data_IF_559958075256
#
_entry.id   IF_559958075256
#
_cell.length_a   1.000
_cell.length_b   1.000
_cell.length_c   1.000
_cell.angle_alpha   90.00
_cell.angle_beta   90.00
_cell.angle_gamma   90.00
#
_symmetry.space_group_name_H-M   'P 1'
#
loop_
_entity.id
_entity.type
_entity.pdbx_description
1 polymer ?
#
# COMPACT_ATOMS: atom_id res chain seq x y z
N UNK A 1 -18.54 0.64 7.97
CA UNK A 1 -18.43 1.62 7.45
C UNK A 1 -17.67 2.24 8.89
N UNK A 2 -16.78 3.14 8.61
CA UNK A 2 -16.18 4.12 9.72
C UNK A 2 -16.93 5.89 9.50
N UNK A 3 -17.33 6.24 10.70
CA UNK A 3 -17.83 7.33 11.16
C UNK A 3 -17.06 8.10 11.42
N UNK A 4 -16.64 9.50 11.20
CA UNK A 4 -15.57 10.35 10.91
C UNK A 4 -16.46 12.26 11.27
N UNK A 5 -16.72 12.76 12.71
CA UNK A 5 -16.47 13.76 12.41
C UNK A 5 -15.83 15.08 11.70
N UNK A 6 -16.56 15.95 11.20
CA UNK A 6 -15.56 16.71 10.00
C UNK A 6 -15.43 18.26 10.83
N UNK A 7 -16.30 18.56 10.59
CA UNK A 7 -16.83 19.98 11.09
C UNK A 7 -18.62 20.71 11.44
N UNK A 8 -18.92 21.08 12.67
CA UNK A 8 -20.17 20.94 13.45
C UNK A 8 -21.12 19.65 13.45
N UNK A 9 -22.16 19.29 12.83
CA UNK A 9 -22.69 17.87 12.37
C UNK A 9 -23.12 17.58 11.59
N UNK A 10 -21.65 17.69 10.83
CA UNK A 10 -21.26 16.74 9.66
C UNK A 10 -20.72 15.26 9.70
N UNK A 11 -20.85 14.59 9.22
CA UNK A 11 -20.29 13.16 9.09
C UNK A 11 -19.75 12.77 8.10
N UNK A 12 -18.69 12.00 8.36
CA UNK A 12 -17.92 11.25 6.74
C UNK A 12 -18.15 9.94 7.02
N UNK A 13 -18.75 9.20 6.22
CA UNK A 13 -18.50 7.76 6.26
C UNK A 13 -17.31 7.22 5.20
N UNK A 14 -16.37 6.17 5.40
CA UNK A 14 -15.89 5.65 4.89
C UNK A 14 -16.01 3.92 4.88
N UNK A 15 -15.94 2.98 3.52
CA UNK A 15 -16.01 1.47 3.66
C UNK A 15 -15.03 1.34 4.16
N UNK A 16 -15.03 0.04 5.29
CA UNK A 16 -13.80 -0.08 5.99
C UNK A 16 -12.78 -0.65 5.49
N UNK A 17 -13.59 -1.70 4.45
CA UNK A 17 -12.56 -2.17 3.26
C UNK A 17 -11.58 -1.11 2.42
N UNK A 18 -12.25 0.06 2.01
CA UNK A 18 -11.60 1.04 1.25
C UNK A 18 -10.84 1.59 2.20
N UNK A 19 -10.93 2.12 3.91
CA UNK A 19 -10.32 2.43 4.28
C UNK A 19 -8.75 1.45 4.52
N UNK A 20 -9.20 0.19 4.65
CA UNK A 20 -7.92 -1.04 4.70
C UNK A 20 -7.17 -0.80 3.23
N UNK A 21 -7.67 -1.11 2.29
CA UNK A 21 -7.05 -0.67 1.19
C UNK A 21 -6.06 0.26 0.79
N UNK A 22 -6.83 1.44 1.04
CA UNK A 22 -6.02 2.50 0.84
C UNK A 22 -5.24 2.80 2.10
N UNK A 23 -5.92 3.30 3.81
CA UNK A 23 -5.02 3.94 4.14
C UNK A 23 -3.78 3.22 5.33
N UNK A 24 -3.85 1.78 5.38
CA UNK A 24 -3.20 1.02 5.79
C UNK A 24 -1.37 1.14 4.99
N UNK A 25 -1.71 0.44 3.58
CA UNK A 25 -0.56 0.32 2.96
C UNK A 25 -0.38 1.03 1.92
N UNK A 26 0.62 1.34 0.91
CA UNK A 26 0.79 1.73 -0.65
C UNK A 26 0.44 0.76 -1.55
N UNK A 27 0.28 -0.28 -0.57
CA UNK A 27 0.00 -1.44 -1.95
C UNK A 27 -0.81 -2.53 -1.10
N UNK A 28 -1.95 -3.19 -2.13
CA UNK A 28 -2.97 -4.07 -1.43
C UNK A 28 -2.47 -5.57 -0.31
N UNK A 29 -1.35 -5.16 -0.61
CA UNK A 29 -0.27 -6.57 0.25
C UNK A 29 -0.41 -6.62 1.58
N UNK A 30 -0.09 -5.56 2.26
CA UNK A 30 -0.21 -4.95 3.44
C UNK A 30 -1.81 -5.61 4.40
N UNK A 31 -2.95 -4.83 3.21
CA UNK A 31 -4.17 -5.08 3.98
C UNK A 31 -4.61 -6.79 3.49
N UNK A 32 -4.25 -7.11 2.59
CA UNK A 32 -4.26 -8.93 2.17
C UNK A 32 -3.34 -9.34 3.29
N UNK A 33 -1.95 -9.03 4.30
CA UNK A 33 -1.58 -9.53 5.01
C UNK A 33 -2.25 -9.63 6.34
N UNK A 34 -2.76 -8.57 6.64
CA UNK A 34 -3.74 -8.22 7.80
C UNK A 34 -4.61 -9.02 8.09
N UNK A 35 -5.15 -9.16 6.69
CA UNK A 35 -6.77 -9.97 6.60
C UNK A 35 -6.59 -11.55 6.66
N UNK A 36 -5.23 -12.03 6.12
CA UNK A 36 -4.94 -13.32 5.97
C UNK A 36 -4.50 -14.45 6.82
N UNK A 37 -4.07 -13.80 7.46
CA UNK A 37 -2.84 -14.34 8.68
C UNK A 37 -2.77 -13.77 10.02
N UNK A 38 -2.19 -15.08 10.82
CA UNK A 38 -2.23 -14.59 12.05
C UNK A 38 -1.40 -13.62 12.35
N UNK A 39 -1.13 -13.54 13.51
CA UNK A 39 -0.16 -11.93 13.70
C UNK A 39 1.53 -11.93 13.60
N UNK A 40 1.60 -13.88 14.19
CA UNK A 40 2.88 -14.35 14.06
C UNK A 40 3.26 -14.44 12.63
N UNK A 41 3.04 -14.67 11.46
CA UNK A 41 3.13 -14.28 10.05
C UNK A 41 3.06 -13.35 9.87
N UNK A 42 1.67 -12.77 9.94
CA UNK A 42 2.08 -10.77 9.87
C UNK A 42 3.44 -10.58 9.98
N UNK A 43 3.90 -10.62 11.63
CA UNK A 43 5.37 -10.48 11.26
C UNK A 43 6.29 -11.21 11.10
N UNK A 44 6.22 -12.00 10.67
CA UNK A 44 7.00 -12.88 9.70
C UNK A 44 6.87 -12.42 8.49
N UNK A 45 6.44 -11.85 7.76
CA UNK A 45 5.96 -11.27 6.29
C UNK A 45 6.43 -10.31 6.36
N UNK A 46 5.98 -9.52 6.87
CA UNK A 46 6.52 -7.96 7.14
C UNK A 46 7.64 -7.15 7.45
N UNK A 47 8.12 -8.02 8.20
CA UNK A 47 9.44 -7.59 8.96
C UNK A 47 10.35 -8.25 8.28
N UNK A 48 11.97 -8.09 8.25
CA UNK A 48 12.94 -8.24 8.35
C UNK A 48 13.32 -8.81 9.55
N UNK A 49 13.67 -7.91 10.36
CA UNK A 49 14.03 -8.51 11.86
C UNK A 49 12.81 -7.61 13.11
N UNK A 50 12.94 -7.74 14.46
CA UNK A 50 11.99 -7.04 15.24
C UNK A 50 12.96 -6.86 16.10
N UNK A 51 13.59 -5.75 16.80
CA UNK A 51 14.41 -5.60 17.53
C UNK A 51 13.78 -3.80 18.19
N UNK A 52 13.11 -4.43 19.25
CA UNK A 52 12.71 -2.96 20.01
C UNK A 52 13.69 -2.15 20.81
N UNK A 53 13.35 -0.76 19.87
CA UNK A 53 14.43 0.19 20.74
C UNK A 53 13.80 0.94 21.43
N UNK A 54 13.88 1.72 22.80
CA UNK A 54 13.39 1.98 23.70
C UNK A 54 12.88 3.32 23.85
N UNK A 55 14.13 4.10 23.39
CA UNK A 55 14.48 5.74 22.87
C UNK A 55 13.84 5.95 21.66
N UNK A 56 13.86 5.27 20.46
CA UNK A 56 13.42 5.69 19.39
C UNK A 56 12.35 4.45 18.97
N UNK A 57 11.68 4.74 17.53
CA UNK A 57 10.81 3.84 16.59
C UNK A 57 11.65 3.27 15.62
N UNK A 58 12.25 1.91 15.80
CA UNK A 58 13.13 0.93 14.57
C UNK A 58 12.45 0.21 14.38
N UNK A 59 12.44 0.64 13.21
CA UNK A 59 11.86 -0.51 11.98
C UNK A 59 12.77 -1.12 11.29
N UNK A 60 12.49 -2.14 11.08
CA UNK A 60 13.13 -3.18 9.76
C UNK A 60 12.50 -3.75 8.68
N UNK A 61 11.66 -3.00 7.83
CA UNK A 61 10.62 -3.61 6.80
C UNK A 61 11.33 -4.98 6.24
N UNK A 62 10.40 -5.54 5.72
CA UNK A 62 11.24 -7.16 5.29
C UNK A 62 11.20 -6.66 3.70
N UNK A 63 12.23 -6.95 2.95
CA UNK A 63 12.96 -6.33 1.57
C UNK A 63 11.99 -5.82 0.55
N UNK A 64 10.90 -6.72 0.24
CA UNK A 64 9.58 -6.59 -0.55
C UNK A 64 8.82 -5.61 -0.33
N UNK A 65 8.67 -5.46 1.21
CA UNK A 65 7.74 -4.16 1.48
C UNK A 65 8.91 -2.66 1.53
N UNK A 66 7.46 -1.47 0.89
CA UNK A 66 7.97 -0.24 0.54
C UNK A 66 8.31 0.64 1.96
N UNK A 67 9.39 1.61 1.67
CA UNK A 67 9.73 2.52 2.64
C UNK A 67 8.20 3.59 2.95
N UNK A 68 7.33 3.30 2.58
CA UNK A 68 6.23 4.20 2.41
C UNK A 68 5.09 3.55 3.57
N UNK A 69 5.63 2.26 3.83
CA UNK A 69 4.68 1.60 4.56
C UNK A 69 5.35 1.41 6.03
N UNK A 70 6.58 2.12 6.50
CA UNK A 70 7.54 1.49 7.69
C UNK A 70 6.63 2.39 8.93
N UNK A 71 6.13 3.77 8.16
CA UNK A 71 5.44 4.48 9.42
C UNK A 71 4.30 3.57 10.48
N UNK A 72 3.60 2.68 8.92
CA UNK A 72 2.36 2.09 9.24
C UNK A 72 3.12 0.73 10.59
N UNK A 73 4.15 -0.02 10.02
CA UNK A 73 5.07 -1.12 10.92
C UNK A 73 5.73 -0.79 11.94
N UNK A 74 6.43 0.70 12.18
CA UNK A 74 6.54 1.42 13.22
C UNK A 74 5.46 1.09 14.62
N UNK A 75 4.66 2.16 13.64
CA UNK A 75 3.53 2.03 14.78
C UNK A 75 3.05 0.82 15.07
N UNK A 76 2.39 -0.01 14.20
CA UNK A 76 2.47 -1.36 14.85
C UNK A 76 2.83 -2.34 15.69
N UNK A 77 4.22 -1.97 15.70
CA UNK A 77 4.98 -2.57 16.78
C UNK A 77 5.28 -1.72 18.22
N UNK A 78 4.98 -0.69 17.91
CA UNK A 78 5.33 0.55 19.20
C UNK A 78 4.21 0.92 19.75
N UNK A 79 3.02 1.15 19.01
CA UNK A 79 1.46 1.84 19.83
C UNK A 79 0.50 0.54 19.75
N UNK A 80 0.20 0.72 21.23
CA UNK A 80 -0.64 -0.73 21.28
C UNK A 80 -1.91 -0.72 20.89
N UNK A 81 -2.16 0.64 20.44
CA UNK A 81 -3.31 0.69 19.88
C UNK A 81 -3.49 0.29 18.21
N UNK A 82 -2.06 0.49 17.69
CA UNK A 82 -2.01 0.84 16.23
C UNK A 82 -1.92 -1.38 16.39
N UNK A 83 -1.40 -1.57 17.08
CA UNK A 83 -1.04 -3.18 16.67
C UNK A 83 -2.36 -4.14 17.09
N UNK A 84 -3.29 -3.25 17.99
CA UNK A 84 -4.67 -3.99 18.46
C UNK A 84 -5.65 -3.70 17.08
N UNK A 85 -5.71 -2.65 16.71
CA UNK A 85 -6.00 -2.01 15.51
C UNK A 85 -5.71 -3.53 14.11
N UNK A 86 -4.82 -3.68 13.68
CA UNK A 86 -4.09 -4.77 13.17
C UNK A 86 -4.54 -5.91 13.69
N UNK A 87 -4.77 -6.28 14.56
CA UNK A 87 -4.59 -7.54 15.02
C UNK A 87 -6.24 -8.26 14.94
N UNK A 88 -7.05 -6.80 15.19
CA UNK A 88 -8.46 -7.31 14.78
C UNK A 88 -8.98 -7.17 13.77
N UNK A 89 -7.94 -7.29 12.68
CA UNK A 89 -8.64 -7.55 10.84
C UNK A 89 -8.57 -9.22 11.19
N UNK A 90 -7.48 -9.70 11.45
CA UNK A 90 -7.58 -11.21 11.26
C UNK A 90 -8.44 -11.81 12.16
N UNK A 91 -8.13 -11.18 13.49
CA UNK A 91 -9.24 -12.26 14.17
C UNK A 91 -10.55 -11.77 14.01
N UNK A 92 -11.49 -11.16 13.53
CA UNK A 92 -12.77 -10.99 13.03
C UNK A 92 -12.77 -12.08 12.05
N UNK A 93 -12.08 -12.64 11.44
CA UNK A 93 -12.22 -13.60 10.51
C UNK A 93 -11.81 -15.10 11.08
N UNK A 94 -10.93 -15.20 11.74
CA UNK A 94 -10.56 -16.04 12.51
C UNK A 94 -12.05 -16.87 12.98
N UNK A 95 -12.46 -15.62 14.25
CA UNK A 95 -13.78 -16.13 14.69
C UNK A 95 -15.15 -16.34 13.41
N UNK A 96 -15.28 -15.84 12.80
CA UNK A 96 -16.25 -16.27 11.72
C UNK A 96 -16.32 -17.47 11.87
N UNK A 97 -14.92 -18.01 11.28
CA UNK A 97 -14.55 -19.28 10.88
C UNK A 97 -14.69 -20.74 12.20
N UNK A 98 -14.54 -19.92 12.77
CA UNK A 98 -14.66 -20.78 14.03
C UNK A 98 -16.19 -21.02 14.69
N UNK A 99 -16.80 -19.94 14.02
CA UNK A 99 -18.52 -20.00 14.21
C UNK A 99 -18.97 -20.75 12.93
N UNK A 100 -18.25 -21.09 11.54
CA UNK A 100 -18.78 -21.88 10.35
C UNK A 100 -19.74 -20.36 9.81
N UNK A 101 -19.33 -19.61 9.69
CA UNK A 101 -19.49 -18.41 8.82
C UNK A 101 -18.82 -18.14 7.68
N UNK A 102 -19.31 -18.48 6.36
CA UNK A 102 -18.53 -18.11 5.20
C UNK A 102 -17.87 -17.11 4.68
N UNK A 103 -18.58 -15.71 5.21
CA UNK A 103 -18.43 -14.55 5.61
C UNK A 103 -18.19 -13.32 6.97
N UNK A 104 -17.61 -12.51 6.82
CA UNK A 104 -17.52 -11.57 7.61
C UNK A 104 -17.82 -10.08 7.56
N UNK A 105 -18.24 -9.25 7.28
CA UNK A 105 -18.25 -7.71 7.23
C UNK A 105 -17.25 -7.12 8.05
N UNK A 106 -16.00 -7.12 7.29
CA UNK A 106 -14.59 -6.62 8.62
C UNK A 106 -15.09 -5.37 8.89
N UNK A 107 -14.86 -4.88 10.36
CA UNK A 107 -14.93 -4.04 10.75
C UNK A 107 -12.86 -3.62 10.69
N UNK A 108 -12.77 -2.18 10.52
CA UNK A 108 -11.47 -1.61 10.18
C UNK A 108 -11.55 -0.46 11.39
N UNK A 109 -10.73 -0.23 12.06
CA UNK A 109 -10.29 1.25 13.07
C UNK A 109 -9.38 1.95 12.00
N UNK A 110 -9.17 2.74 12.11
CA UNK A 110 -7.87 3.65 11.84
C UNK A 110 -6.63 3.22 12.52
N UNK A 111 -5.18 2.82 11.85
CA UNK A 111 -4.19 2.39 12.77
C UNK A 111 -3.78 3.11 14.31
N UNK A 112 -3.85 4.99 13.78
CA UNK A 112 -3.56 5.56 14.69
C UNK A 112 -4.37 6.96 14.71
N UNK A 113 -4.61 6.81 16.33
CA UNK A 113 -5.45 8.18 16.85
C UNK A 113 -4.68 9.56 17.12
N UNK A 114 -5.72 10.61 16.59
CA UNK A 114 -5.49 11.67 16.41
C UNK A 114 -6.16 12.48 15.31
N UNK A 115 -5.66 13.61 15.21
CA UNK A 115 -6.36 14.40 14.16
C UNK A 115 -5.66 14.35 12.73
N UNK A 116 -6.42 14.05 11.54
CA UNK A 116 -5.75 13.97 10.66
C UNK A 116 -6.59 14.56 9.34
N UNK A 117 -6.52 14.75 8.10
CA UNK A 117 -6.75 15.07 7.06
C UNK A 117 -7.07 14.03 5.97
N UNK A 118 -7.87 13.64 5.37
CA UNK A 118 -8.21 12.98 4.44
C UNK A 118 -8.82 13.56 3.32
N UNK A 119 -8.41 13.18 2.25
CA UNK A 119 -9.06 13.32 0.95
C UNK A 119 -9.99 11.91 0.34
N UNK A 120 -11.18 12.68 0.32
CA UNK A 120 -11.90 11.88 -0.54
C UNK A 120 -12.84 11.94 -1.77
N UNK A 121 -13.09 11.04 -2.49
CA UNK A 121 -14.43 11.03 -3.42
C UNK A 121 -15.31 10.51 -3.15
N UNK A 122 -16.39 11.13 -3.18
CA UNK A 122 -18.12 11.00 -3.06
C UNK A 122 -19.07 11.85 -3.00
N UNK A 123 -20.25 11.25 -2.58
CA UNK A 123 -20.99 11.99 -2.73
C UNK A 123 -21.82 12.83 -1.12
N UNK A 124 -22.18 13.37 -1.09
CA UNK A 124 -23.52 13.86 0.02
C UNK A 124 -24.75 12.99 -0.09
N UNK A 125 -25.27 12.49 0.84
CA UNK A 125 -26.65 12.13 0.99
C UNK A 125 -27.36 13.10 0.84
N UNK A 126 -28.93 13.00 0.43
CA UNK A 126 -30.38 14.22 0.50
C UNK A 126 -29.86 15.27 1.24
N UNK A 127 -29.91 14.84 3.13
CA UNK A 127 -29.65 15.83 3.70
C UNK A 127 -28.19 16.73 3.98
N UNK A 128 -27.21 16.65 3.03
CA UNK A 128 -26.06 17.77 3.26
C UNK A 128 -25.41 17.21 4.47
N UNK A 129 -25.64 16.81 5.27
CA UNK A 129 -25.07 16.04 6.63
C UNK A 129 -23.77 15.46 6.46
N UNK A 130 -24.63 14.46 5.75
CA UNK A 130 -23.28 12.94 5.49
C UNK A 130 -22.87 12.99 4.54
N UNK A 131 -21.64 12.93 4.58
CA UNK A 131 -20.90 12.36 3.22
C UNK A 131 -20.18 11.43 3.24
N UNK A 132 -20.68 10.66 2.04
CA UNK A 132 -20.56 8.76 1.57
C UNK A 132 -18.82 9.09 0.65
N UNK A 133 -18.25 8.59 1.47
CA UNK A 133 -16.69 8.31 0.63
C UNK A 133 -17.03 7.20 -0.02
N UNK A 134 -16.86 7.57 -1.65
CA UNK A 134 -16.59 6.17 -2.12
C UNK A 134 -15.06 5.62 -2.76
N UNK A 135 -14.29 6.53 -2.52
CA UNK A 135 -12.56 6.27 -3.05
C UNK A 135 -11.85 7.06 -2.06
N UNK A 136 -10.89 6.30 -1.14
CA UNK A 136 -9.75 7.76 -0.13
C UNK A 136 -8.69 7.81 -1.37
N UNK A 137 -8.34 9.39 -1.51
CA UNK A 137 -7.36 9.65 -2.19
C UNK A 137 -5.90 10.15 -1.88
N UNK A 138 -6.07 10.55 -0.76
CA UNK A 138 -4.73 11.20 0.43
C UNK A 138 -5.39 10.92 1.66
N UNK A 139 -4.12 10.82 2.20
CA UNK A 139 -3.88 10.89 4.18
C UNK A 139 -2.90 11.76 4.36
N UNK A 140 -3.03 12.09 5.62
CA UNK A 140 -1.84 12.84 6.15
C UNK A 140 -0.88 12.29 7.17
N UNK A 141 -0.08 11.56 7.40
CA UNK A 141 1.05 10.88 8.76
C UNK A 141 0.88 11.65 9.79
N UNK A 142 0.66 10.48 10.72
CA UNK A 142 0.63 11.37 12.05
C UNK A 142 2.39 11.88 12.66
N UNK A 143 2.35 12.86 12.85
CA UNK A 143 3.78 13.85 13.12
C UNK A 143 4.43 13.40 14.65
N UNK A 144 3.93 12.14 15.59
CA UNK A 144 4.25 12.33 16.97
C UNK A 144 5.87 11.57 16.85
N UNK A 145 5.42 10.68 16.05
CA UNK A 145 6.80 9.61 16.36
C UNK A 145 7.52 9.46 15.31
N UNK A 146 8.98 10.53 15.24
CA UNK A 146 10.32 10.15 14.82
C UNK A 146 10.07 8.86 14.63
N UNK A 147 10.60 7.97 13.31
CA UNK A 147 11.14 6.44 13.10
C UNK A 147 12.43 6.26 12.67
N UNK A 148 13.25 5.64 12.48
CA UNK A 148 14.37 5.08 12.17
C UNK A 148 14.31 3.98 11.04
N UNK A 149 13.87 3.60 9.70
CA UNK A 149 13.57 2.63 9.03
C UNK A 149 15.51 1.99 8.51
N UNK A 150 15.74 0.62 9.31
CA UNK A 150 16.63 0.24 9.41
C UNK A 150 16.74 -1.02 8.09
N UNK A 151 17.85 -0.97 6.86
CA UNK A 151 17.59 -1.84 5.92
C UNK A 151 19.12 -2.52 6.01
N UNK A 152 19.15 -3.90 5.88
CA UNK A 152 20.30 -5.31 5.90
C UNK A 152 21.17 -4.34 4.47
N UNK A 153 22.91 -4.02 4.61
CA UNK A 153 23.49 -4.13 3.83
C UNK A 153 24.71 -5.04 3.47
N UNK A 154 24.73 -5.90 2.74
CA UNK A 154 25.53 -6.97 2.76
C UNK A 154 26.78 -6.60 2.06
N UNK A 155 27.80 -6.62 2.97
CA UNK A 155 29.71 -6.56 2.73
C UNK A 155 30.00 -7.24 1.47
N UNK A 156 30.80 -6.56 0.06
CA UNK A 156 31.38 -7.00 -0.92
C UNK A 156 32.49 -8.11 -0.30
N UNK A 157 33.04 -8.13 0.93
CA UNK A 157 34.13 -8.57 1.01
C UNK A 157 34.56 -9.31 2.61
N UNK A 158 34.58 -11.14 1.93
CA UNK A 158 34.48 -12.31 2.80
C UNK A 158 35.19 -13.14 2.23
N UNK A 159 35.71 -13.90 3.32
CA UNK A 159 36.11 -15.73 1.80
C UNK A 159 35.40 -16.39 2.27
N UNK A 160 34.22 -16.49 3.77
CA UNK A 160 33.45 -17.24 4.19
C UNK A 160 31.88 -16.83 4.10
N UNK A 161 31.21 -17.00 3.39
CA UNK A 161 29.72 -15.89 3.85
C UNK A 161 28.99 -17.01 3.79
N UNK A 162 28.09 -17.20 3.80
CA UNK A 162 26.58 -18.25 3.74
C UNK A 162 25.94 -17.92 2.29
N UNK A 163 25.95 -18.43 1.49
CA UNK A 163 25.56 -18.32 0.09
C UNK A 163 23.86 -17.59 0.40
N UNK A 164 23.51 -16.47 0.01
CA UNK A 164 22.20 -15.89 -0.20
C UNK A 164 21.64 -15.73 -1.48
N UNK A 165 20.83 -17.06 -1.73
CA UNK A 165 20.36 -16.70 -2.81
C UNK A 165 19.25 -15.90 -3.00
N UNK A 166 19.45 -14.64 -4.01
CA UNK A 166 18.50 -13.50 -3.82
C UNK A 166 17.54 -14.02 -5.14
N UNK A 167 16.65 -14.25 -5.32
CA UNK A 167 15.85 -14.40 -6.60
C UNK A 167 15.27 -13.09 -6.99
N UNK A 168 15.59 -12.86 -7.93
CA UNK A 168 15.62 -11.66 -8.62
C UNK A 168 14.53 -11.98 -10.07
N UNK A 169 13.23 -12.00 -9.47
CA UNK A 169 11.93 -11.94 -10.01
C UNK A 169 11.96 -10.23 -11.16
N UNK A 170 11.87 -10.62 -12.96
CA UNK A 170 11.87 -9.41 -13.47
C UNK A 170 10.72 -8.67 -13.00
N UNK A 171 10.25 -7.20 -12.95
CA UNK A 171 9.30 -6.88 -13.25
C UNK A 171 8.54 -6.03 -14.43
N UNK A 172 7.60 -6.83 -14.54
CA UNK A 172 6.88 -6.46 -15.80
C UNK A 172 5.90 -5.03 -15.44
N UNK A 173 6.42 -3.66 -15.88
CA UNK A 173 5.76 -2.83 -15.91
C UNK A 173 4.73 -2.65 -17.36
N UNK A 174 3.59 -2.37 -16.92
CA UNK A 174 2.61 -2.99 -18.24
C UNK A 174 1.70 -0.98 -18.26
N UNK A 175 1.50 -0.43 -19.78
CA UNK A 175 0.98 0.53 -19.62
C UNK A 175 -0.58 0.11 -19.77
N UNK A 176 -1.32 1.06 -18.92
CA UNK A 176 -2.65 1.36 -18.33
C UNK A 176 -4.02 0.36 -19.87
N UNK A 177 -3.03 0.60 -21.13
CA UNK A 177 -4.27 0.52 -22.18
C UNK A 177 -4.14 -1.25 -22.65
N UNK A 178 -3.34 -1.94 -22.29
CA UNK A 178 -3.25 -3.43 -22.43
C UNK A 178 -3.29 -4.19 -21.67
N UNK A 179 -4.48 -4.40 -20.67
CA UNK A 179 -4.58 -5.04 -19.77
C UNK A 179 -5.36 -6.29 -20.39
N UNK A 180 -4.44 -7.69 -20.87
CA UNK A 180 -5.22 -8.60 -21.86
C UNK A 180 -5.13 -9.40 -20.93
N UNK A 181 -5.13 -9.45 -19.84
CA UNK A 181 -4.61 -10.75 -18.52
C UNK A 181 -5.88 -11.11 -17.83
N UNK A 182 -6.18 -12.08 -17.42
CA UNK A 182 -7.08 -12.83 -16.79
C UNK A 182 -6.81 -12.63 -15.03
N UNK A 183 -7.48 -11.62 -14.38
CA UNK A 183 -7.53 -12.26 -12.94
C UNK A 183 -8.00 -12.91 -12.60
N UNK A 184 -7.19 -14.10 -11.50
CA UNK A 184 -8.20 -15.00 -10.95
C UNK A 184 -7.74 -15.00 -9.25
N UNK A 185 -8.65 -15.61 -8.11
CA UNK A 185 -8.61 -15.55 -7.07
C UNK A 185 -8.92 -16.52 -6.43
N UNK A 186 -9.30 -18.10 -7.52
CA UNK A 186 -9.30 -19.27 -7.45
C UNK A 186 -7.86 -20.25 -7.21
N UNK A 187 -6.62 -19.50 -8.08
CA UNK A 187 -5.30 -20.22 -7.58
C UNK A 187 -4.16 -19.18 -7.42
N UNK A 188 -3.54 -19.63 -6.83
CA UNK A 188 -1.82 -18.45 -5.85
C UNK A 188 -1.51 -19.20 -7.15
N UNK A 189 -0.33 -17.86 -7.14
CA UNK A 189 0.42 -17.74 -8.43
C UNK A 189 1.85 -19.02 -7.97
N UNK A 190 2.66 -19.11 -9.21
CA UNK A 190 3.42 -19.89 -9.39
C UNK A 190 4.65 -19.12 -8.21
N UNK A 191 5.46 -20.61 -8.15
CA UNK A 191 6.65 -19.94 -6.88
C UNK A 191 7.56 -18.96 -7.55
N UNK A 192 7.88 -19.86 -9.11
CA UNK A 192 8.46 -19.08 -10.14
C UNK A 192 8.16 -17.82 -10.68
N UNK A 193 6.90 -17.32 -10.98
CA UNK A 193 6.11 -16.52 -11.52
C UNK A 193 6.94 -14.84 -11.58
N UNK A 194 6.71 -14.40 -12.60
CA UNK A 194 6.93 -12.93 -12.84
C UNK A 194 6.10 -12.39 -12.50
N UNK A 195 6.52 -10.90 -11.04
CA UNK A 195 5.25 -10.45 -10.79
C UNK A 195 5.25 -8.96 -11.93
N UNK A 196 3.86 -9.16 -12.00
CA UNK A 196 3.19 -7.93 -13.04
C UNK A 196 2.65 -6.72 -11.91
N UNK A 197 3.16 -4.97 -12.31
CA UNK A 197 3.00 -4.26 -11.32
C UNK A 197 1.77 -3.27 -12.36
N UNK A 198 0.41 -3.09 -11.80
CA UNK A 198 -0.59 -2.18 -12.32
C UNK A 198 -0.10 -0.92 -11.28
N UNK A 199 -0.22 -0.03 -12.17
CA UNK A 199 -0.32 0.98 -11.51
C UNK A 199 -1.76 1.54 -10.96
N UNK A 200 -2.04 2.04 -9.86
CA UNK A 200 -3.27 2.27 -9.15
C UNK A 200 -3.18 3.61 -9.16
N UNK A 201 -4.17 4.16 -9.23
CA UNK A 201 -4.79 5.93 -9.19
C UNK A 201 -3.56 5.92 -7.70
N UNK A 202 -3.05 7.24 -7.93
CA UNK A 202 -2.15 7.46 -6.78
C UNK A 202 -2.48 8.27 -5.63
N UNK A 203 -1.99 8.24 -4.90
CA UNK A 203 -2.73 8.52 -3.77
C UNK A 203 -1.99 9.69 -2.71
N UNK A 204 -2.36 10.63 -2.47
CA UNK A 204 -1.71 12.00 -2.13
C UNK A 204 -1.66 11.96 -0.30
N UNK A 205 -0.31 12.37 -0.32
CA UNK A 205 0.60 12.53 0.80
C UNK A 205 -0.17 14.14 1.75
N UNK A 206 -1.23 14.28 2.49
CA UNK A 206 -1.44 15.56 2.85
C UNK A 206 -0.74 16.08 4.01
N UNK A 207 -0.16 17.43 4.16
CA UNK A 207 0.85 17.68 4.97
C UNK A 207 2.55 16.84 4.74
N UNK A 208 3.05 17.81 5.43
CA UNK A 208 4.61 16.68 5.47
C UNK A 208 4.72 15.37 5.89
N UNK A 209 5.51 14.50 5.18
CA UNK A 209 5.53 13.30 5.94
C UNK A 209 6.21 13.35 7.50
N UNK A 210 5.74 12.58 7.96
CA UNK A 210 6.05 12.37 9.44
C UNK A 210 7.75 11.93 9.46
N UNK A 211 8.33 12.67 10.42
CA UNK A 211 10.17 12.66 10.07
C UNK A 211 10.96 11.29 10.26
N UNK A 212 11.70 10.72 9.16
CA UNK A 212 11.75 9.49 9.70
C UNK A 212 13.76 9.78 9.22
N UNK A 213 14.48 9.03 9.53
CA UNK A 213 15.39 8.65 9.00
C UNK A 213 15.92 7.53 8.24
N UNK A 214 17.14 7.19 8.04
CA UNK A 214 17.54 5.46 6.88
C UNK A 214 18.89 5.65 7.56
N UNK A 215 18.70 3.85 7.99
CA UNK A 215 20.41 3.56 8.35
C UNK A 215 20.71 2.68 7.68
N UNK A 216 21.38 1.59 7.66
CA UNK A 216 21.96 0.21 7.21
C UNK A 216 22.75 -0.29 8.56
N UNK A 217 22.25 -1.97 8.92
CA UNK A 217 23.24 -2.45 9.17
C UNK A 217 24.28 -3.62 8.28
N UNK A 218 25.57 -3.75 8.82
CA UNK A 218 25.79 -4.10 7.78
C UNK A 218 26.25 -5.81 8.20
N UNK A 219 25.96 -6.39 7.81
CA UNK A 219 25.77 -7.44 7.63
C UNK A 219 27.15 -8.63 6.79
N UNK A 220 27.62 -9.59 7.61
CA UNK A 220 28.83 -10.16 7.28
C UNK A 220 28.37 -10.67 5.64
N UNK A 221 29.96 -10.86 4.72
CA UNK A 221 29.80 -11.32 3.68
C UNK A 221 28.49 -12.30 3.33
N UNK A 222 27.76 -12.54 2.21
CA UNK A 222 27.40 -13.37 1.72
C UNK A 222 27.50 -13.81 0.26
N UNK A 223 27.32 -14.70 -0.60
CA UNK A 223 27.83 -14.98 -1.92
C UNK A 223 26.56 -15.07 -2.35
N UNK A 224 25.91 -13.71 -3.48
CA UNK A 224 24.58 -13.52 -3.65
C UNK A 224 24.54 -14.24 -5.07
N UNK A 225 24.36 -15.95 -4.60
CA UNK A 225 23.52 -16.27 -5.99
C UNK A 225 22.37 -15.62 -6.64
N UNK A 226 22.49 -15.03 -7.35
CA UNK A 226 21.13 -14.30 -8.42
C UNK A 226 20.98 -15.03 -9.22
N UNK A 227 19.47 -15.83 -9.01
CA UNK A 227 19.36 -16.53 -10.28
C UNK A 227 18.21 -15.52 -11.03
N UNK A 228 18.45 -15.13 -12.06
CA UNK A 228 17.22 -14.43 -12.90
C UNK A 228 16.63 -15.75 -13.48
N UNK A 229 15.27 -15.70 -13.09
CA UNK A 229 14.40 -16.68 -13.54
C UNK A 229 13.89 -15.84 -15.00
N UNK A 230 14.03 -16.76 -16.06
CA UNK A 230 13.63 -15.64 -17.22
C UNK A 230 11.99 -15.66 -17.27
N UNK A 231 11.08 -14.73 -17.42
CA UNK A 231 9.74 -14.50 -17.10
C UNK A 231 9.00 -15.37 -18.33
N UNK A 232 8.59 -16.30 -17.76
CA UNK A 232 7.25 -16.61 -18.78
C UNK A 232 6.11 -15.49 -18.97
N UNK A 233 5.80 -15.39 -19.55
CA UNK A 233 4.49 -14.60 -19.82
C UNK A 233 3.51 -15.59 -19.52
N UNK A 234 2.48 -15.80 -18.75
CA UNK A 234 1.23 -16.19 -17.74
C UNK A 234 -0.17 -15.49 -18.50
N UNK A 235 -0.76 -16.74 -18.96
CA UNK A 235 -2.36 -15.81 -19.10
C UNK A 235 -3.12 -15.39 -18.25
N UNK A 236 -2.70 -15.49 -16.81
CA UNK A 236 -4.10 -15.88 -16.30
C UNK A 236 -2.75 -14.93 -15.02
N UNK A 237 -3.47 -14.12 -14.13
CA UNK A 237 -2.76 -13.50 -12.42
C UNK A 237 -3.15 -13.81 -11.58
N UNK A 238 -2.89 -13.84 -10.19
CA UNK A 238 -3.64 -13.91 -9.00
C UNK A 238 -2.41 -12.64 -7.60
N UNK A 239 -3.19 -12.64 -6.78
CA UNK A 239 -2.73 -11.58 -6.02
C UNK A 239 -2.43 -12.01 -4.85
N UNK A 240 -2.21 -13.58 -4.50
CA UNK A 240 -2.50 -14.27 -4.00
C UNK A 240 -0.43 -14.41 -3.40
N UNK A 241 -0.50 -15.45 -2.84
CA UNK A 241 1.18 -16.14 -2.34
C UNK A 241 1.33 -17.20 -3.35
N UNK A 242 3.06 -16.99 -3.57
CA UNK A 242 3.45 -17.68 -4.55
C UNK A 242 3.89 -19.12 -4.10
N UNK A 243 3.06 -19.56 -4.51
CA UNK A 243 2.95 -21.38 -3.85
C UNK A 243 2.59 -22.30 -4.65
N UNK A 244 3.34 -23.44 -4.56
CA UNK A 244 3.19 -24.49 -5.97
C UNK A 244 4.02 -24.17 -7.17
N UNK A 245 3.98 -25.02 -7.98
CA UNK A 245 4.57 -25.26 -9.42
C UNK A 245 3.51 -25.48 -10.91
N UNK A 246 4.24 -24.98 -11.73
CA UNK A 246 3.16 -24.95 -12.71
C UNK A 246 1.38 -25.41 -13.02
N UNK A 247 0.79 -24.38 -12.45
CA UNK A 247 -0.35 -24.07 -12.34
C UNK A 247 -0.73 -22.55 -13.14
N UNK A 248 0.27 -22.46 -14.24
CA UNK A 248 0.24 -21.11 -15.16
C UNK A 248 0.15 -19.76 -14.86
N UNK A 249 -0.30 -19.46 -13.57
CA UNK A 249 -0.75 -18.05 -12.95
C UNK A 249 0.77 -17.48 -12.50
N UNK A 250 0.27 -16.45 -13.15
CA UNK A 250 1.20 -15.34 -12.79
C UNK A 250 1.24 -14.40 -11.39
N UNK A 251 2.31 -13.95 -10.80
CA UNK A 251 1.81 -12.97 -9.83
C UNK A 251 1.57 -11.65 -10.04
N UNK A 252 0.22 -10.79 -9.65
CA UNK A 252 -0.31 -9.60 -10.25
C UNK A 252 -0.31 -8.59 -8.69
N UNK A 253 0.41 -7.80 -8.86
CA UNK A 253 0.75 -6.64 -7.38
C UNK A 253 0.09 -5.14 -8.17
N UNK A 254 -1.10 -4.64 -7.16
CA UNK A 254 -1.35 -3.20 -7.40
C UNK A 254 -0.09 -1.89 -6.73
N UNK A 255 0.48 -0.95 -7.80
CA UNK A 255 1.45 -0.44 -6.51
C UNK A 255 0.43 1.38 -6.72
N UNK A 256 0.05 2.08 -5.51
CA UNK A 256 -0.48 3.10 -5.67
C UNK A 256 0.52 4.06 -5.15
N UNK A 257 1.49 4.70 -5.88
CA UNK A 257 2.35 5.60 -5.95
C UNK A 257 2.02 6.71 -5.17
N UNK A 258 2.48 6.71 -3.66
CA UNK A 258 2.61 8.19 -2.81
C UNK A 258 3.17 9.10 -3.21
N UNK A 259 2.45 10.11 -3.07
CA UNK A 259 3.08 11.41 -3.88
C UNK A 259 2.76 12.78 -2.93
N UNK A 260 3.91 13.37 -2.49
CA UNK A 260 3.21 15.03 -1.99
C UNK A 260 2.74 15.96 -3.18
N UNK A 261 2.03 16.93 -2.87
CA UNK A 261 2.07 18.25 -3.61
C UNK A 261 0.44 17.43 -4.46
N UNK A 262 0.24 18.14 -5.14
CA UNK A 262 -1.52 18.21 -6.30
C UNK A 262 -0.77 17.09 -7.78
N UNK A 263 0.19 16.29 -7.70
CA UNK A 263 0.77 15.50 -8.70
C UNK A 263 1.46 16.67 -9.90
N UNK A 264 2.21 17.12 -9.35
CA UNK A 264 3.74 17.73 -9.93
C UNK A 264 3.04 18.83 -10.97
N UNK A 265 4.21 19.05 -11.92
CA UNK A 265 3.75 20.48 -12.64
C UNK A 265 3.08 20.27 -13.89
N UNK A 266 2.60 19.31 -14.25
CA UNK A 266 1.56 19.30 -14.76
C UNK A 266 0.10 19.97 -14.64
N UNK A 267 0.20 19.49 -12.60
CA UNK A 267 -1.28 19.96 -12.15
C UNK A 267 -1.20 21.32 -11.60
N UNK A 268 0.21 21.94 -11.65
CA UNK A 268 0.44 23.19 -11.47
C UNK A 268 0.01 24.00 -12.45
N UNK A 269 0.43 23.41 -13.66
CA UNK A 269 0.24 24.20 -15.13
C UNK A 269 -1.55 24.09 -15.32
N UNK A 270 -1.89 22.81 -14.94
CA UNK A 270 -3.39 22.90 -15.26
C UNK A 270 -4.35 24.26 -14.00
N UNK A 271 -3.80 23.88 -13.15
CA UNK A 271 -4.65 24.83 -12.02
C UNK A 271 -4.67 25.91 -12.30
N UNK A 272 -3.30 26.61 -12.91
CA UNK A 272 -3.09 27.97 -13.54
C UNK A 272 -3.45 28.69 -14.81
N UNK A 273 -4.06 27.26 -16.23
CA UNK A 273 -4.57 27.10 -17.16
C UNK A 273 -6.18 27.58 -16.61
N UNK A 274 -6.53 26.80 -15.77
CA UNK A 274 -8.15 26.91 -14.86
C UNK A 274 -8.64 28.65 -14.25
N UNK A 275 -7.23 29.12 -13.85
CA UNK A 275 -6.89 30.29 -13.19
C UNK A 275 -7.27 31.36 -14.53
N UNK A 276 -6.24 31.09 -15.06
CA UNK A 276 -6.70 32.09 -16.59
C UNK A 276 -7.58 32.27 -17.67
N UNK A 277 -8.28 30.79 -17.74
CA UNK A 277 -9.64 31.13 -18.33
C UNK A 277 -10.81 31.96 -17.13
N UNK A 278 -10.54 31.80 -16.37
CA UNK A 278 -11.67 32.69 -15.44
C UNK A 278 -11.57 33.69 -15.48
N UNK A 279 -9.81 34.74 -15.95
CA UNK A 279 -9.64 35.96 -15.36
C UNK A 279 -9.40 36.70 -17.21
N UNK A 280 -9.24 35.99 -17.81
CA UNK A 280 -8.89 36.25 -19.27
C UNK A 280 -10.29 35.80 -20.17
N UNK A 281 -10.71 36.73 -20.85
CA UNK A 281 -11.25 36.29 -21.97
C UNK A 281 -10.59 35.94 -23.18
N UNK A 282 -11.15 34.75 -23.84
CA UNK A 282 -10.84 34.36 -25.49
C UNK A 282 -10.75 32.60 -24.93
N UNK A 283 -10.90 32.19 -23.83
CA UNK A 283 -10.85 30.73 -23.57
C UNK A 283 -12.27 30.18 -24.01
N UNK A 284 -12.28 29.45 -25.14
CA UNK A 284 -13.35 28.51 -25.29
C UNK A 284 -13.77 27.55 -24.72
N UNK A 285 -12.72 26.38 -24.75
CA UNK A 285 -12.46 25.28 -23.63
C UNK A 285 -11.35 24.89 -23.29
N UNK A 286 -11.47 24.46 -21.72
CA UNK A 286 -10.29 23.85 -21.33
C UNK A 286 -10.19 22.33 -21.00
N UNK A 287 -9.58 21.36 -21.83
CA UNK A 287 -9.93 19.95 -21.66
C UNK A 287 -8.38 19.12 -21.56
N UNK A 288 -8.31 17.99 -20.96
CA UNK A 288 -6.43 17.18 -21.09
C UNK A 288 -7.06 16.90 -22.70
N UNK A 289 -6.17 16.72 -23.49
CA UNK A 289 -5.88 16.54 -24.76
C UNK A 289 -5.25 14.77 -24.31
N UNK A 290 -6.20 13.80 -25.21
CA UNK A 290 -6.34 12.19 -25.15
C UNK A 290 -5.92 12.81 -26.18
N UNK A 291 -5.04 11.33 -27.24
CA UNK A 291 -5.31 10.76 -28.06
C UNK A 291 -6.29 9.75 -28.25
N UNK A 292 -7.23 9.00 -27.52
CA UNK A 292 -7.74 7.99 -27.59
C UNK A 292 -9.52 8.83 -27.63
N UNK A 293 -9.95 9.24 -28.74
CA UNK A 293 -11.68 9.02 -28.45
C UNK A 293 -12.35 7.93 -27.95
N UNK A 294 -13.10 7.86 -26.93
CA UNK A 294 -14.02 6.63 -26.47
C UNK A 294 -14.66 6.80 -27.50
N UNK A 295 -14.77 5.80 -28.48
CA UNK A 295 -16.40 5.66 -29.10
C UNK A 295 -17.10 4.62 -27.95
#
# INVERSE_FOLDING_TARGET
>A
MLSFAVSGDRILLIPCIEFLVRCYGSTPDIARTLATYPWSQVQAELYAAIELNHESWLVQPAPYVHDDDALLLASMLYAPYAQRAAKEIYAQRDQALDSGLDAVSLQVRPWFQGQAKIRVRGRWLEDRKTFVCCEVTGLSEPQGHPYEIRRPKYSLKGPHGEPVTTIRRPHVEVPKPEDPFQITDRQEPDRDAAEWRKSDPGFQLIAPRCRFTRSSEERTYSERKVVTVTPSVKPTHSTGDNVGTNKDVGKLKHVARRFMGDRGVLNAMWMELMRLKNIQPGFANLEWFSHDRFY
#
